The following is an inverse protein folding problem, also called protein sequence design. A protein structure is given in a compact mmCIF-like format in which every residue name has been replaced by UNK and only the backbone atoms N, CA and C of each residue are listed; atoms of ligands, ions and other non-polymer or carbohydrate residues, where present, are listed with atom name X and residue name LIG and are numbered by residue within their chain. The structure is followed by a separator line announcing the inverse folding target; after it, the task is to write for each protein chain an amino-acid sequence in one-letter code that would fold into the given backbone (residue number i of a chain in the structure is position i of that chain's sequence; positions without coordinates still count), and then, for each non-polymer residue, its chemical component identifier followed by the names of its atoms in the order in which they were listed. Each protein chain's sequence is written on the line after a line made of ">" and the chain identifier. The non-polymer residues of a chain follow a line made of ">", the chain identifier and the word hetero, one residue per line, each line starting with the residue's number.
data_IF_542227585040
#
_entry.id   IF_542227585040
#
_cell.length_a   1.000
_cell.length_b   1.000
_cell.length_c   1.000
_cell.angle_alpha   90.00
_cell.angle_beta   90.00
_cell.angle_gamma   90.00
#
_symmetry.space_group_name_H-M   'P 1'
#
loop_
_entity.id
_entity.type
_entity.pdbx_description
1 polymer ?
#
# COMPACT_ATOMS: atom_id res chain seq x y z
N UNK A 1 12.36 0.08 16.69
CA UNK A 1 11.96 -0.40 15.66
C UNK A 1 10.45 -0.46 15.68
N UNK A 2 9.30 0.32 15.75
CA UNK A 2 8.18 -0.44 15.25
C UNK A 2 7.61 -0.95 13.97
N UNK A 3 7.61 -2.23 13.63
CA UNK A 3 6.87 -2.77 12.62
C UNK A 3 5.50 -2.43 12.99
N UNK A 4 4.83 -1.40 12.06
CA UNK A 4 3.23 -1.35 12.14
C UNK A 4 3.37 -2.53 11.65
N UNK A 5 2.75 -3.85 12.02
CA UNK A 5 1.72 -4.96 11.15
C UNK A 5 1.05 -3.88 10.89
N UNK A 6 0.76 -4.07 9.76
CA UNK A 6 -0.37 -3.68 8.78
C UNK A 6 -1.71 -3.83 9.49
N UNK A 7 -2.31 -2.92 10.02
CA UNK A 7 -3.64 -3.50 10.25
C UNK A 7 -4.42 -2.41 10.05
N UNK A 8 -5.24 -2.03 8.25
CA UNK A 8 -6.16 -1.84 7.68
C UNK A 8 -6.89 -0.61 8.07
N UNK A 9 -7.07 0.39 8.89
CA UNK A 9 -7.38 1.08 8.85
C UNK A 9 -7.39 2.98 8.60
N UNK A 10 -5.58 3.23 8.22
CA UNK A 10 -4.96 4.33 7.93
C UNK A 10 -5.47 4.73 6.48
N UNK A 11 -5.90 6.31 6.85
CA UNK A 11 -6.10 7.06 5.51
C UNK A 11 -4.73 7.69 5.03
N UNK A 12 -4.82 6.94 3.55
CA UNK A 12 -2.93 7.45 2.70
C UNK A 12 -2.90 8.95 2.79
N UNK A 13 -3.43 9.75 2.49
CA UNK A 13 -2.88 11.04 3.45
C UNK A 13 -2.55 11.38 4.62
N UNK A 14 -2.91 10.51 6.05
CA UNK A 14 -1.86 10.13 7.20
C UNK A 14 -0.47 9.50 6.89
N UNK A 15 -0.47 8.27 6.27
CA UNK A 15 0.45 8.01 5.91
C UNK A 15 1.80 8.40 5.40
N UNK A 16 1.46 9.35 4.35
CA UNK A 16 1.92 9.80 3.41
C UNK A 16 3.11 11.04 4.50
N UNK A 17 1.71 11.77 5.32
CA UNK A 17 2.39 12.81 6.08
C UNK A 17 3.23 12.32 7.43
N UNK A 18 2.96 11.84 7.13
CA UNK A 18 3.60 11.16 8.52
C UNK A 18 5.32 11.43 9.40
N UNK A 19 5.54 11.95 10.60
CA UNK A 19 6.96 11.91 10.40
C UNK A 19 7.73 11.39 11.10
N UNK A 20 7.08 10.27 11.17
CA UNK A 20 8.00 8.76 11.12
C UNK A 20 7.84 7.75 9.93
N UNK A 21 9.11 6.87 9.35
CA UNK A 21 9.00 6.65 8.24
C UNK A 21 8.21 5.33 8.55
N UNK A 22 7.32 4.89 7.78
CA UNK A 22 6.71 3.63 7.38
C UNK A 22 7.00 2.99 6.38
N UNK A 23 7.34 1.95 6.85
CA UNK A 23 7.30 0.29 6.01
C UNK A 23 6.36 -0.54 5.85
N UNK A 24 6.07 -0.66 4.56
CA UNK A 24 5.25 -1.25 4.25
C UNK A 24 5.93 -2.81 3.83
N UNK A 25 5.50 -3.98 5.09
CA UNK A 25 6.17 -5.28 4.49
C UNK A 25 5.20 -5.84 3.69
N UNK A 26 5.44 -6.66 2.02
CA UNK A 26 4.50 -6.83 1.09
C UNK A 26 4.86 -8.46 1.16
N UNK A 27 4.30 -9.08 1.87
CA UNK A 27 4.43 -10.86 1.63
C UNK A 27 2.98 -11.12 0.32
N UNK A 28 3.07 -11.75 -0.68
CA UNK A 28 2.13 -12.33 -1.15
C UNK A 28 1.71 -11.33 -2.29
N UNK A 29 -0.11 -10.94 -2.01
CA UNK A 29 -0.78 -10.40 -3.09
C UNK A 29 -1.02 -9.26 -2.63
N UNK A 30 -0.59 -7.87 -2.96
CA UNK A 30 -1.05 -6.41 -3.09
C UNK A 30 -1.40 -6.05 -3.91
N UNK A 31 -3.03 -5.91 -4.03
CA UNK A 31 -3.56 -6.13 -5.25
C UNK A 31 -4.68 -4.54 -4.91
N UNK A 32 -4.93 -3.57 -5.85
CA UNK A 32 -5.57 -2.60 -5.25
C UNK A 32 -5.75 -1.78 -4.55
N UNK A 33 -6.48 -1.73 -4.01
CA UNK A 33 -6.51 -0.53 -2.47
C UNK A 33 -5.66 -0.74 -1.39
N UNK A 34 -5.59 -2.62 -1.28
CA UNK A 34 -3.92 -2.90 -0.69
C UNK A 34 -2.59 -2.23 -1.18
N UNK A 35 -2.79 -2.30 -2.19
CA UNK A 35 -1.37 -1.71 -2.98
C UNK A 35 -1.13 -0.01 -2.72
N UNK A 36 -2.25 0.67 -3.13
CA UNK A 36 -2.71 2.12 -3.23
C UNK A 36 -2.40 2.76 -1.37
N UNK A 37 -2.37 1.42 -0.67
CA UNK A 37 -2.00 2.09 0.85
C UNK A 37 -0.40 2.01 1.05
N UNK A 38 0.02 0.53 -0.15
CA UNK A 38 1.39 0.36 0.32
C UNK A 38 1.86 1.73 -0.32
N UNK A 39 1.62 2.38 -1.31
CA UNK A 39 2.02 3.49 -2.33
C UNK A 39 2.21 4.46 -1.13
N UNK A 40 1.27 4.58 -0.31
CA UNK A 40 1.17 6.06 0.80
C UNK A 40 2.49 5.72 1.96
N UNK A 41 3.10 4.37 2.05
CA UNK A 41 3.85 4.13 2.70
C UNK A 41 5.32 4.46 1.98
N UNK A 42 6.24 5.12 3.24
CA UNK A 42 7.63 6.10 2.77
C UNK A 42 8.57 4.65 1.99
N UNK A 43 8.66 3.67 2.82
CA UNK A 43 9.44 2.21 2.27
C UNK A 43 8.45 1.23 1.74
N UNK A 44 8.82 0.46 0.77
CA UNK A 44 8.03 -0.65 0.60
C UNK A 44 8.88 -2.27 0.31
N UNK A 45 8.99 -3.12 1.20
CA UNK A 45 9.85 -4.26 0.85
C UNK A 45 9.07 -4.97 0.56
N UNK A 46 9.34 -6.37 -0.42
CA UNK A 46 8.71 -7.28 -0.86
C UNK A 46 9.48 -8.43 -1.10
N UNK A 47 8.96 -9.71 -1.07
CA UNK A 47 9.02 -10.56 -1.37
C UNK A 47 9.20 -10.98 -2.81
N UNK A 48 10.02 -11.67 -3.61
CA UNK A 48 10.05 -11.72 -5.15
C UNK A 48 8.88 -13.01 -5.88
N UNK A 49 8.11 -13.36 -4.94
CA UNK A 49 6.81 -14.12 -4.44
C UNK A 49 5.88 -12.91 -5.12
N UNK A 50 5.91 -11.91 -4.34
CA UNK A 50 4.82 -11.12 -4.23
C UNK A 50 4.32 -10.49 -5.68
N UNK A 51 3.30 -10.08 -5.58
CA UNK A 51 2.30 -9.69 -6.88
C UNK A 51 1.76 -8.06 -6.14
N UNK A 52 1.86 -7.22 -6.77
CA UNK A 52 1.53 -6.07 -6.88
C UNK A 52 1.16 -5.58 -8.44
N UNK A 53 -0.48 -4.84 -7.46
CA UNK A 53 -0.70 -3.91 -8.70
C UNK A 53 -2.04 -3.45 -8.42
N UNK A 54 -2.55 -2.62 -9.61
CA UNK A 54 -3.92 -1.99 -9.40
C UNK A 54 -4.89 -2.43 -10.66
N UNK A 55 -5.52 -3.94 -10.29
CA UNK A 55 -6.52 -4.12 -11.24
C UNK A 55 -7.75 -3.70 -11.38
N UNK A 56 -8.03 -2.93 -10.63
CA UNK A 56 -9.22 -1.56 -10.30
C UNK A 56 -9.72 -1.38 -12.06
N UNK A 57 -8.89 -1.06 -12.78
CA UNK A 57 -9.15 -0.72 -14.69
C UNK A 57 -10.10 -2.39 -15.07
N UNK A 58 -9.66 -3.56 -14.72
CA UNK A 58 -9.72 -4.84 -15.23
C UNK A 58 -11.41 -4.76 -14.56
N UNK A 59 -11.85 -4.23 -13.47
CA UNK A 59 -13.94 -4.02 -13.08
C UNK A 59 -13.80 -2.66 -13.47
N UNK A 60 -13.73 -2.16 -14.71
CA UNK A 60 -14.02 -0.78 -14.93
C UNK A 60 -14.04 0.18 -13.97
N UNK A 61 -13.19 0.34 -12.79
CA UNK A 61 -13.47 1.16 -11.99
C UNK A 61 -11.78 2.01 -11.96
N UNK A 62 -11.27 3.14 -11.73
CA UNK A 62 -10.00 3.87 -11.21
C UNK A 62 -9.49 3.62 -10.05
N UNK A 63 -8.33 3.84 -9.28
CA UNK A 63 -7.74 3.50 -8.41
C UNK A 63 -8.23 5.16 -7.49
N UNK A 64 -9.30 4.77 -6.40
CA UNK A 64 -9.25 5.66 -5.69
C UNK A 64 -8.82 6.48 -4.24
N UNK A 65 -8.08 5.80 -3.77
CA UNK A 65 -6.76 5.82 -2.79
C UNK A 65 -5.63 6.31 -3.16
N UNK A 66 -5.72 7.14 -4.46
CA UNK A 66 -3.81 7.92 -4.71
C UNK A 66 -3.28 6.98 -5.56
N UNK A 67 -3.35 5.74 -6.44
CA UNK A 67 -2.91 5.26 -7.65
C UNK A 67 -2.95 5.59 -9.09
N UNK A 68 -3.08 6.79 -8.71
CA UNK A 68 -2.62 7.20 -10.21
C UNK A 68 -2.21 8.96 -9.77
#
# INVERSE_FOLDING_TARGET
>A
MSCVSFKALFCCSTLEAARKPIVADVEGLALGGGFEIALACHVRISTSTSKLGLPELQYGILPGFGGT
#
